data_IF_372719747373
#
_entry.id   IF_372719747373
#
_cell.length_a   1.000
_cell.length_b   1.000
_cell.length_c   1.000
_cell.angle_alpha   90.00
_cell.angle_beta   90.00
_cell.angle_gamma   90.00
#
_symmetry.space_group_name_H-M   'P 1'
#
loop_
_entity.id
_entity.type
_entity.pdbx_description
1 polymer ?
#
# COMPACT_ATOMS: atom_id res chain seq x y z
N UNK A 1 4.06 11.18 13.51
CA UNK A 1 2.73 11.35 12.77
C UNK A 1 1.74 10.41 13.51
N UNK A 2 1.96 8.84 13.28
CA UNK A 2 1.51 8.23 14.05
C UNK A 2 0.07 8.00 15.10
N UNK A 3 1.23 8.07 16.04
CA UNK A 3 0.65 8.42 17.56
C UNK A 3 -0.17 9.67 17.69
N UNK A 4 0.08 10.56 16.99
CA UNK A 4 -0.89 11.66 16.83
C UNK A 4 -2.87 11.32 16.36
N UNK A 5 -2.49 10.79 15.51
CA UNK A 5 -3.54 10.15 14.62
C UNK A 5 -4.67 9.59 16.25
N UNK A 6 -4.05 8.56 16.50
CA UNK A 6 -5.10 7.54 17.24
C UNK A 6 -5.29 8.36 18.84
N UNK A 7 -4.21 9.00 18.74
CA UNK A 7 -4.63 10.12 20.25
C UNK A 7 -6.03 10.81 19.40
N UNK A 8 -6.06 11.62 18.27
CA UNK A 8 -7.45 12.77 18.02
C UNK A 8 -8.33 12.18 17.74
N UNK A 9 -8.09 11.18 17.30
CA UNK A 9 -9.39 9.70 17.18
C UNK A 9 -9.63 9.58 17.96
N UNK A 10 -9.35 8.54 19.21
CA UNK A 10 -9.80 8.74 20.55
C UNK A 10 -10.73 9.96 21.27
N UNK A 11 -10.12 11.11 20.84
CA UNK A 11 -10.81 12.60 20.80
C UNK A 11 -12.20 12.50 19.88
N UNK A 12 -12.43 12.04 18.53
CA UNK A 12 -13.06 12.21 17.61
C UNK A 12 -12.57 13.02 17.21
N UNK A 13 -11.55 14.57 17.46
CA UNK A 13 -10.80 15.58 16.94
C UNK A 13 -10.11 15.38 15.72
N UNK A 14 -9.93 14.05 15.02
CA UNK A 14 -9.03 13.94 14.43
C UNK A 14 -9.14 15.05 12.60
N UNK A 15 -10.41 15.25 12.86
CA UNK A 15 -10.51 16.11 11.31
C UNK A 15 -10.36 17.19 11.21
N UNK A 16 -9.89 17.81 12.62
CA UNK A 16 -10.03 19.37 13.20
C UNK A 16 -8.28 19.32 12.75
N UNK A 17 -7.54 18.25 12.78
CA UNK A 17 -5.98 18.33 12.38
C UNK A 17 -6.09 18.20 10.76
N UNK A 18 -7.16 18.14 10.06
CA UNK A 18 -6.89 17.38 8.72
C UNK A 18 -6.49 16.08 8.33
N UNK A 19 -6.80 14.54 9.71
CA UNK A 19 -6.69 13.62 9.18
C UNK A 19 -8.40 13.08 8.42
N UNK A 20 -7.83 12.28 7.37
CA UNK A 20 -9.57 11.75 6.56
C UNK A 20 -10.31 10.80 7.77
N UNK A 21 -12.27 10.93 7.66
CA UNK A 21 -12.71 10.11 8.34
C UNK A 21 -12.63 8.55 7.95
N UNK A 22 -11.54 8.47 7.82
CA UNK A 22 -11.60 6.37 7.68
C UNK A 22 -10.42 5.66 8.23
N UNK A 23 -10.55 4.96 9.20
CA UNK A 23 -9.50 4.45 9.97
C UNK A 23 -8.55 3.50 9.29
N UNK A 24 -9.56 2.98 8.50
CA UNK A 24 -9.24 1.78 7.10
C UNK A 24 -8.21 2.59 6.41
N UNK A 25 -8.44 3.75 5.63
CA UNK A 25 -7.79 4.69 5.01
C UNK A 25 -6.46 4.76 5.70
N UNK A 26 -6.32 5.63 7.05
CA UNK A 26 -5.17 5.75 7.61
C UNK A 26 -4.34 4.26 7.64
N UNK A 27 -5.00 3.29 8.32
CA UNK A 27 -3.74 1.61 8.26
C UNK A 27 -3.37 1.31 7.01
N UNK A 28 -4.24 1.97 5.35
CA UNK A 28 -3.30 1.67 4.28
C UNK A 28 -2.40 2.57 4.23
N UNK A 29 -2.74 3.66 4.67
CA UNK A 29 -1.53 4.68 4.28
C UNK A 29 -0.27 4.28 5.37
N UNK A 30 -0.50 3.93 6.35
CA UNK A 30 0.80 3.13 7.51
C UNK A 30 1.45 2.06 5.99
N UNK A 31 0.96 1.25 5.80
CA UNK A 31 1.51 0.42 5.01
C UNK A 31 2.40 0.38 3.57
N UNK A 32 1.51 2.29 2.59
CA UNK A 32 2.20 2.59 2.23
C UNK A 32 3.42 2.76 2.62
N UNK A 33 3.33 4.20 3.71
CA UNK A 33 4.61 4.45 4.28
C UNK A 33 6.08 3.82 4.39
N UNK A 34 5.05 2.36 5.15
CA UNK A 34 6.43 1.85 5.82
C UNK A 34 7.27 0.54 4.78
N UNK A 35 6.27 0.65 3.43
CA UNK A 35 6.69 -0.04 2.19
C UNK A 35 7.72 1.07 1.96
N UNK A 36 7.49 2.18 1.85
CA UNK A 36 8.53 3.13 1.12
C UNK A 36 9.81 2.93 2.25
N UNK A 37 9.65 2.94 3.25
CA UNK A 37 10.92 2.93 4.18
C UNK A 37 12.10 1.83 4.29
N UNK A 38 11.18 0.52 4.38
CA UNK A 38 12.05 -0.30 4.16
C UNK A 38 12.20 -0.81 2.62
N UNK A 39 11.72 -0.59 1.65
CA UNK A 39 12.72 -0.60 0.24
C UNK A 39 13.66 0.26 0.42
N UNK A 40 13.85 1.46 1.04
CA UNK A 40 15.22 2.45 0.96
C UNK A 40 16.40 1.62 2.14
N UNK A 41 15.50 0.99 3.27
CA UNK A 41 16.60 0.20 4.17
C UNK A 41 17.18 -0.66 3.16
N UNK A 42 16.65 -1.67 2.38
CA UNK A 42 17.19 -2.25 1.69
C UNK A 42 17.95 -2.37 0.43
N UNK A 43 17.77 -0.94 -0.53
CA UNK A 43 18.86 -0.33 -0.94
C UNK A 43 20.22 0.01 -0.39
N UNK A 44 19.87 0.25 0.68
CA UNK A 44 21.31 0.52 2.00
C UNK A 44 22.17 -1.15 1.76
N UNK A 45 21.85 -1.90 1.68
CA UNK A 45 22.20 -3.15 1.84
C UNK A 45 22.30 -4.12 0.62
N UNK A 46 22.88 -3.61 -0.65
CA UNK A 46 22.88 -4.35 -2.18
C UNK A 46 23.63 -5.32 -1.78
N UNK A 47 23.48 -6.81 -0.82
CA UNK A 47 24.05 -8.10 -1.28
C UNK A 47 22.70 -8.56 -1.16
N UNK A 48 21.65 -8.23 -1.26
CA UNK A 48 20.20 -9.09 -1.64
C UNK A 48 19.85 -8.22 -2.96
N UNK A 49 19.60 -8.72 -3.49
CA UNK A 49 18.09 -8.15 -4.29
C UNK A 49 16.95 -8.08 -3.99
N UNK A 50 16.60 -7.84 -2.87
CA UNK A 50 15.14 -7.22 -2.93
C UNK A 50 14.50 -6.36 -2.71
N UNK A 51 12.97 -6.48 -3.36
CA UNK A 51 12.59 -5.43 -3.69
C UNK A 51 10.90 -5.80 -3.35
N UNK A 52 10.55 -4.42 -2.35
CA UNK A 52 9.13 -4.01 -1.85
C UNK A 52 8.75 -3.41 -2.57
N UNK A 53 7.61 -3.74 -2.71
CA UNK A 53 6.19 -2.48 -3.36
C UNK A 53 5.34 -2.70 -2.45
N UNK A 54 4.45 -1.61 -1.83
CA UNK A 54 2.87 -1.57 -1.85
C UNK A 54 1.78 -1.59 -3.37
N UNK A 55 0.85 -2.74 -3.12
CA UNK A 55 0.00 -2.30 -4.01
C UNK A 55 -1.31 -2.34 -3.62
N UNK A 56 -2.25 -2.32 -5.10
CA UNK A 56 -3.76 -2.16 -4.62
C UNK A 56 -4.37 -3.28 -5.54
N UNK A 57 -4.89 -4.28 -4.75
CA UNK A 57 -5.79 -5.38 -5.52
C UNK A 57 -7.00 -5.06 -6.82
N UNK A 58 -7.37 -3.50 -6.27
CA UNK A 58 -8.48 -2.57 -7.12
C UNK A 58 -9.84 -3.36 -5.91
N UNK A 59 -11.06 -3.04 -6.43
CA UNK A 59 -12.36 -3.13 -5.71
C UNK A 59 -13.10 -4.37 -5.90
N UNK A 60 -12.68 -5.67 -5.30
CA UNK A 60 -12.78 -7.13 -5.35
C UNK A 60 -13.69 -7.69 -4.78
N UNK A 61 -14.78 -8.66 -5.50
CA UNK A 61 -15.82 -9.33 -5.04
C UNK A 61 -15.16 -10.48 -3.57
N UNK A 62 -15.34 -10.07 -2.71
CA UNK A 62 -14.58 -10.84 -1.80
C UNK A 62 -15.53 -10.03 -0.38
N UNK A 63 -15.80 -11.16 0.86
CA UNK A 63 -16.58 -11.14 1.70
C UNK A 63 -15.59 -9.75 2.54
N UNK A 64 -14.50 -9.30 2.51
CA UNK A 64 -14.08 -7.93 2.96
C UNK A 64 -14.74 -6.52 1.96
N UNK A 65 -15.21 -6.79 0.87
CA UNK A 65 -16.15 -5.84 0.12
C UNK A 65 -17.80 -6.11 0.20
N UNK A 66 -18.25 -6.87 1.27
CA UNK A 66 -19.36 -7.66 1.40
C UNK A 66 -20.07 -8.17 -0.28
N UNK A 67 -19.38 -8.70 -1.05
CA UNK A 67 -19.64 -9.08 -2.27
C UNK A 67 -19.87 -8.22 -3.17
N UNK A 68 -19.72 -7.03 -2.94
CA UNK A 68 -20.15 -5.84 -3.77
C UNK A 68 -18.89 -5.13 -4.92
N UNK A 69 -17.87 -6.23 -4.85
CA UNK A 69 -16.39 -5.20 -5.74
C UNK A 69 -16.86 -5.83 -6.88
N UNK A 70 -16.71 -4.78 -7.99
CA UNK A 70 -16.99 -4.93 -9.03
C UNK A 70 -15.52 -6.05 -10.19
N UNK A 71 -14.76 -6.66 -9.37
CA UNK A 71 -13.83 -7.43 -9.78
C UNK A 71 -13.53 -8.98 -9.25
N UNK A 72 -13.41 -9.63 -10.02
CA UNK A 72 -13.18 -11.12 -9.58
C UNK A 72 -11.55 -11.46 -8.71
N UNK A 73 -11.41 -12.29 -7.31
CA UNK A 73 -10.30 -12.63 -6.66
C UNK A 73 -8.82 -13.28 -7.52
N UNK A 74 -9.36 -13.65 -9.26
CA UNK A 74 -8.29 -13.82 -10.00
C UNK A 74 -7.60 -13.01 -10.42
N UNK A 75 -9.17 -11.69 -10.73
CA UNK A 75 -8.33 -10.55 -10.85
C UNK A 75 -7.74 -9.78 -10.38
N UNK A 76 -7.88 -9.64 -8.89
CA UNK A 76 -7.16 -8.74 -7.66
C UNK A 76 -6.23 -9.24 -7.52
N UNK A 77 -6.04 -10.74 -7.36
CA UNK A 77 -4.27 -11.44 -7.86
C UNK A 77 -3.64 -10.89 -8.81
N UNK A 78 -3.70 -10.27 -9.82
CA UNK A 78 -3.10 -10.08 -11.00
C UNK A 78 -1.80 -9.36 -10.43
N UNK A 79 -2.24 -8.16 -9.70
CA UNK A 79 -1.16 -7.34 -9.56
C UNK A 79 -0.32 -7.65 -8.28
N UNK A 80 -0.30 -8.23 -7.62
CA UNK A 80 0.57 -8.80 -6.58
C UNK A 80 0.84 -9.55 -7.04
N UNK A 81 0.42 -10.64 -7.44
CA UNK A 81 1.63 -12.34 -8.60
C UNK A 81 2.36 -11.48 -9.10
N UNK A 82 1.96 -9.90 -9.99
CA UNK A 82 2.92 -9.92 -11.32
C UNK A 82 4.58 -9.09 -9.99
N UNK A 83 4.04 -8.45 -8.63
CA UNK A 83 4.75 -7.96 -8.21
C UNK A 83 5.69 -9.07 -7.51
N UNK A 84 4.71 -9.80 -7.20
CA UNK A 84 5.86 -11.02 -6.17
C UNK A 84 6.98 -12.11 -7.48
N UNK A 85 6.75 -12.36 -8.68
CA UNK A 85 7.31 -12.48 -9.66
C UNK A 85 8.10 -11.39 -10.80
N UNK A 86 8.98 -10.14 -10.49
CA UNK A 86 9.40 -9.87 -11.14
C UNK A 86 11.22 -10.23 -11.30
N UNK A 87 11.85 -9.94 -12.72
CA UNK A 87 12.57 -10.27 -13.07
C UNK A 87 13.90 -9.73 -11.64
N UNK A 88 14.94 -9.99 -11.93
CA UNK A 88 16.24 -10.00 -10.55
C UNK A 88 16.96 -8.79 -11.33
N UNK A 89 17.08 -8.17 -10.80
CA UNK A 89 18.38 -7.07 -10.64
C UNK A 89 16.90 -5.35 -11.38
N UNK A 90 15.60 -6.13 -10.81
CA UNK A 90 14.98 -4.69 -11.40
C UNK A 90 14.92 -3.48 -10.99
N UNK A 91 15.05 -2.94 -11.57
CA UNK A 91 15.00 -1.27 -11.12
C UNK A 91 13.84 -0.19 -10.98
N UNK A 92 12.64 -0.87 -11.23
CA UNK A 92 11.50 -0.73 -11.13
C UNK A 92 10.37 -1.65 -11.36
N UNK A 93 9.56 -2.07 -11.14
CA UNK A 93 8.93 -0.81 -9.94
C UNK A 93 9.92 -1.34 -8.79
N UNK A 94 10.11 -0.47 -7.85
CA UNK A 94 11.10 -0.89 -6.35
C UNK A 94 10.50 0.54 -5.66
N UNK A 95 10.19 -0.25 -4.30
CA UNK A 95 9.68 0.62 -3.55
C UNK A 95 8.87 1.92 -3.79
N UNK A 96 7.59 1.62 -5.22
CA UNK A 96 6.63 2.30 -5.12
C UNK A 96 5.13 1.71 -4.52
N UNK A 97 4.02 2.59 -4.81
CA UNK A 97 3.22 2.02 -4.89
C UNK A 97 2.28 1.56 -6.61
N UNK A 98 1.60 0.50 -6.37
CA UNK A 98 1.19 0.40 -7.73
C UNK A 98 0.04 -0.71 -8.01
N UNK A 99 -0.86 -0.24 -8.83
CA UNK A 99 -2.05 -0.87 -9.26
C UNK A 99 -2.53 -1.17 -10.79
N UNK A 100 -3.47 -2.24 -10.76
CA UNK A 100 -3.29 -2.26 -12.21
C UNK A 100 -2.12 -2.67 -12.87
N UNK A 101 -0.89 -3.23 -12.09
CA UNK A 101 0.37 -3.20 -12.90
C UNK A 101 0.77 -1.96 -13.24
N UNK A 102 0.60 -0.81 -12.68
CA UNK A 102 1.26 0.93 -13.56
C UNK A 102 1.46 1.35 -12.20
N UNK A 103 2.24 2.08 -11.50
CA UNK A 103 2.94 2.64 -10.57
C UNK A 103 2.00 3.62 -10.42
N UNK A 104 1.52 4.02 -9.71
CA UNK A 104 0.84 5.57 -9.24
C UNK A 104 1.70 5.80 -8.40
N UNK A 105 1.17 7.80 -8.71
CA UNK A 105 2.49 8.35 -8.25
C UNK A 105 1.62 8.86 -6.74
N UNK A 106 2.40 8.07 -5.69
CA UNK A 106 2.49 8.35 -4.60
C UNK A 106 2.35 9.90 -3.75
N UNK A 107 1.32 10.87 -3.80
CA UNK A 107 1.82 12.29 -3.49
C UNK A 107 1.54 11.87 -2.01
N UNK A 108 2.44 12.74 -0.90
CA UNK A 108 2.25 13.02 0.02
C UNK A 108 1.70 14.53 0.25
#
# INVERSE_FOLDING_TARGET
MYFFFFRKAKQNSHQDDGYPNSAYGMSKLAVIAVTLIQQRHFDEKPQRDIVVNACCPGYINTDMTSRKGAGTPEQGADTPVYLATLEPNIRSPRGEFVAERKILKWKC
#
